data_IF_493877935584
#
_entry.id   IF_493877935584
#
_cell.length_a   1.000
_cell.length_b   1.000
_cell.length_c   1.000
_cell.angle_alpha   90.00
_cell.angle_beta   90.00
_cell.angle_gamma   90.00
#
_symmetry.space_group_name_H-M   'P 1'
#
loop_
_entity.id
_entity.type
_entity.pdbx_description
1 polymer ?
#
# COMPACT_ATOMS: atom_id res chain seq x y z
N UNK A 1 1.03 2.28 -27.74
CA UNK A 1 2.03 2.41 -26.91
C UNK A 1 1.55 2.52 -25.43
N UNK A 2 2.07 1.85 -24.37
CA UNK A 2 1.59 1.48 -22.95
C UNK A 2 2.53 3.09 -22.32
N UNK A 3 2.33 4.04 -22.01
CA UNK A 3 3.02 4.82 -21.60
C UNK A 3 3.69 5.00 -20.20
N UNK A 4 4.51 4.82 -19.67
CA UNK A 4 5.13 4.38 -18.43
C UNK A 4 4.50 4.97 -17.26
N UNK A 5 3.98 4.34 -16.66
CA UNK A 5 3.11 5.06 -15.66
C UNK A 5 3.84 5.77 -14.90
N UNK A 6 3.63 6.81 -14.44
CA UNK A 6 4.90 8.06 -13.55
C UNK A 6 4.85 7.28 -11.93
N UNK A 7 5.75 7.69 -11.31
CA UNK A 7 6.68 7.51 -10.14
C UNK A 7 5.90 8.06 -9.53
N UNK A 8 4.96 8.49 -8.35
CA UNK A 8 4.27 9.13 -7.61
C UNK A 8 4.65 9.23 -6.33
N UNK A 9 4.71 10.46 -5.99
CA UNK A 9 5.00 10.75 -4.33
C UNK A 9 3.58 11.23 -3.88
N UNK A 10 2.92 10.97 -2.65
CA UNK A 10 1.47 11.46 -2.26
C UNK A 10 2.05 11.18 -0.67
N UNK A 11 2.07 12.50 -0.07
CA UNK A 11 2.21 12.65 1.25
C UNK A 11 1.09 13.54 2.44
N UNK A 12 0.98 13.09 3.25
CA UNK A 12 -0.07 14.33 4.05
C UNK A 12 -1.26 13.80 3.61
N UNK A 13 -1.69 13.23 3.07
CA UNK A 13 -3.27 12.99 2.36
C UNK A 13 -4.27 12.10 2.90
N UNK A 14 -5.26 12.61 2.75
CA UNK A 14 -6.75 11.18 2.83
C UNK A 14 -7.10 11.24 0.91
N UNK A 15 -7.85 9.89 0.51
CA UNK A 15 -7.63 9.97 -0.42
C UNK A 15 -8.82 8.94 -0.28
N UNK A 16 -10.40 8.93 -0.88
CA UNK A 16 -11.11 8.21 -0.85
C UNK A 16 -11.29 8.08 -2.49
N UNK A 17 -11.33 6.60 -2.83
CA UNK A 17 -10.99 6.25 -4.02
C UNK A 17 -12.74 6.09 -4.43
N UNK A 18 -13.51 6.66 -5.53
CA UNK A 18 -14.30 5.93 -6.18
C UNK A 18 -14.49 5.56 -6.95
N UNK A 19 -13.76 5.07 -7.65
CA UNK A 19 -13.01 4.03 -8.63
C UNK A 19 -11.84 3.32 -8.62
N UNK A 20 -11.89 2.37 -7.21
CA UNK A 20 -10.51 1.19 -7.62
C UNK A 20 -10.34 0.85 -8.24
N UNK A 21 -8.77 0.28 -8.60
CA UNK A 21 -7.90 0.61 -7.66
C UNK A 21 -6.79 2.07 -7.94
N UNK A 22 -5.73 2.36 -6.86
CA UNK A 22 -4.80 3.82 -7.36
C UNK A 22 -3.60 2.58 -7.76
N UNK A 23 -3.55 3.34 -9.09
CA UNK A 23 -2.72 2.49 -10.28
C UNK A 23 -1.48 3.36 -10.30
N UNK A 24 -0.46 2.65 -9.56
CA UNK A 24 1.18 3.10 -9.02
C UNK A 24 2.21 3.01 -9.48
N UNK A 25 3.02 3.70 -10.45
CA UNK A 25 4.05 3.37 -11.13
C UNK A 25 4.90 2.61 -10.74
N UNK A 26 6.66 2.33 -10.79
CA UNK A 26 7.63 1.83 -9.98
C UNK A 26 7.81 2.76 -9.53
N UNK A 27 8.35 2.19 -7.74
CA UNK A 27 8.93 2.98 -6.71
C UNK A 27 7.93 4.32 -6.59
N UNK A 28 6.71 4.43 -6.69
CA UNK A 28 6.14 5.03 -6.02
C UNK A 28 6.02 5.38 -4.45
N UNK A 29 5.59 6.30 -3.46
CA UNK A 29 5.56 6.58 -2.34
C UNK A 29 4.53 7.07 -1.55
N UNK A 30 3.68 6.52 -0.69
CA UNK A 30 3.29 7.10 0.08
C UNK A 30 3.46 6.95 1.16
N UNK A 31 3.40 8.35 1.95
CA UNK A 31 3.83 8.42 3.21
C UNK A 31 2.79 9.45 4.29
N UNK A 32 2.55 9.27 5.50
CA UNK A 32 1.63 9.76 6.12
C UNK A 32 -0.08 9.75 5.40
N UNK A 33 -0.35 8.92 5.07
CA UNK A 33 -1.91 9.21 4.38
C UNK A 33 -2.61 8.25 4.33
N UNK A 34 -3.34 8.75 4.38
CA UNK A 34 -5.17 7.70 4.53
C UNK A 34 -5.57 7.36 3.18
N UNK A 35 -6.05 6.12 2.79
CA UNK A 35 -5.98 5.51 1.37
C UNK A 35 -7.25 4.59 1.90
N UNK A 36 -8.62 4.94 1.34
CA UNK A 36 -9.77 4.17 1.68
C UNK A 36 -10.60 4.16 0.67
N UNK A 37 -11.49 3.16 0.41
CA UNK A 37 -12.26 2.98 -0.75
C UNK A 37 -13.94 3.89 -0.11
N UNK A 38 -14.59 4.73 -1.34
CA UNK A 38 -15.72 5.16 -0.79
C UNK A 38 -17.08 4.35 -0.51
N UNK A 39 -17.76 4.37 0.36
CA UNK A 39 -19.13 3.91 0.72
C UNK A 39 -19.69 3.42 -0.33
N UNK A 40 -20.22 4.42 -1.19
CA UNK A 40 -20.93 4.49 -2.61
C UNK A 40 -20.17 2.70 -3.47
N UNK A 41 -19.37 2.50 -3.14
CA UNK A 41 -18.76 1.12 -3.69
C UNK A 41 -18.98 0.00 -3.21
N UNK A 42 -19.31 -0.81 -3.95
CA UNK A 42 -19.27 -2.34 -3.14
C UNK A 42 -17.90 -3.02 -2.47
N UNK A 43 -17.50 -3.69 -0.91
CA UNK A 43 -16.00 -3.80 -1.01
C UNK A 43 -15.31 -4.73 -2.10
N UNK A 44 -16.19 -5.83 -2.16
CA UNK A 44 -16.43 -6.99 -2.87
C UNK A 44 -15.50 -6.34 -4.31
N UNK A 45 -14.17 -7.38 -4.65
CA UNK A 45 -13.31 -7.27 -5.74
C UNK A 45 -12.60 -6.32 -5.98
N UNK A 46 -12.83 -5.52 -4.86
CA UNK A 46 -11.71 -3.87 -5.06
C UNK A 46 -10.50 -4.10 -4.48
N UNK A 47 -9.34 -3.44 -5.12
CA UNK A 47 -7.91 -3.20 -4.72
C UNK A 47 -7.79 -2.51 -4.34
N UNK A 48 -7.49 -1.89 -3.03
CA UNK A 48 -7.00 -0.60 -2.81
C UNK A 48 -5.94 0.32 -4.01
N UNK A 49 -4.77 -0.06 -3.40
CA UNK A 49 -3.41 0.02 -4.29
C UNK A 49 -2.77 -1.30 -4.96
N UNK A 50 -2.87 -0.90 -6.29
CA UNK A 50 -1.96 -1.63 -7.46
C UNK A 50 -0.84 -1.35 -7.95
N UNK A 51 0.05 -1.93 -7.50
CA UNK A 51 1.77 -1.60 -8.22
C UNK A 51 2.53 -2.68 -8.46
N UNK A 52 3.81 -2.46 -9.27
CA UNK A 52 4.75 -2.66 -9.76
C UNK A 52 5.84 -2.82 -8.82
N UNK A 53 6.20 -1.79 -8.29
CA UNK A 53 7.00 -1.43 -6.68
C UNK A 53 6.09 -0.29 -6.09
N UNK A 54 6.39 -0.16 -4.94
CA UNK A 54 5.98 0.96 -3.96
C UNK A 54 6.38 1.24 -2.61
N UNK A 55 6.44 2.01 -2.37
CA UNK A 55 7.07 2.70 -0.58
C UNK A 55 6.06 3.12 0.30
N UNK A 56 5.16 2.32 0.97
CA UNK A 56 4.50 2.88 2.18
C UNK A 56 4.72 2.68 3.18
N UNK A 57 4.56 3.99 4.16
CA UNK A 57 5.16 4.01 5.46
C UNK A 57 4.16 5.08 5.92
N UNK A 58 3.87 5.13 7.56
CA UNK A 58 3.28 5.43 8.56
C UNK A 58 1.62 5.72 7.90
N UNK A 59 1.13 5.28 6.90
CA UNK A 59 -0.41 5.45 6.15
C UNK A 59 -1.52 4.48 6.93
N UNK A 60 -2.51 4.58 6.46
CA UNK A 60 -3.65 3.55 6.75
C UNK A 60 -4.11 3.33 5.40
N UNK A 61 -4.60 1.69 4.85
CA UNK A 61 -4.86 1.40 3.71
C UNK A 61 -6.23 0.39 3.88
N UNK A 62 -7.83 0.82 3.81
CA UNK A 62 -8.91 0.41 4.63
C UNK A 62 -10.02 -0.08 3.33
N UNK A 63 -10.84 -0.99 4.02
CA UNK A 63 -12.15 -0.74 3.62
C UNK A 63 -12.31 -1.07 2.19
N UNK A 64 -10.93 -1.93 1.82
CA UNK A 64 -11.29 -2.65 0.50
C UNK A 64 -11.29 -4.32 0.48
N UNK A 65 -11.15 -5.28 -0.78
CA UNK A 65 -11.10 -6.56 -0.58
C UNK A 65 -9.78 -6.85 -0.46
N UNK A 66 -9.22 -6.29 -1.21
CA UNK A 66 -7.61 -6.40 -1.26
C UNK A 66 -6.77 -4.92 -0.64
N UNK A 67 -6.04 -4.98 0.20
CA UNK A 67 -5.61 -3.57 0.65
C UNK A 67 -4.38 -2.92 -0.43
N UNK A 68 -3.45 -4.11 -0.43
CA UNK A 68 -2.20 -3.96 -1.61
C UNK A 68 -2.31 -4.96 -2.67
N UNK A 69 -1.96 -4.77 -3.45
CA UNK A 69 -1.46 -5.71 -4.61
C UNK A 69 -0.25 -5.51 -5.70
N UNK A 70 0.57 -6.49 -5.33
CA UNK A 70 1.83 -6.14 -6.00
C UNK A 70 1.73 -6.62 -7.45
N UNK A 71 1.85 -6.41 -8.72
CA UNK A 71 2.01 -7.38 -9.77
C UNK A 71 2.97 -8.36 -10.26
N UNK A 72 2.44 -8.98 -10.83
CA UNK A 72 4.06 -10.41 -10.91
C UNK A 72 5.04 -9.76 -12.04
N UNK A 73 4.89 -8.84 -12.50
CA UNK A 73 5.84 -8.39 -13.72
C UNK A 73 6.69 -7.04 -13.16
N UNK A 74 6.22 -7.01 -11.52
CA UNK A 74 7.64 -6.23 -10.69
C UNK A 74 9.04 -6.78 -11.37
N UNK A 75 9.91 -5.84 -11.06
CA UNK A 75 11.33 -5.99 -11.21
C UNK A 75 11.64 -5.67 -9.79
N UNK A 76 11.46 -5.14 -9.02
CA UNK A 76 11.83 -4.86 -7.39
C UNK A 76 11.44 -4.68 -6.43
N UNK A 77 11.85 -5.23 -5.23
CA UNK A 77 11.29 -4.90 -3.89
C UNK A 77 10.62 -3.66 -3.33
N UNK A 78 9.16 -4.14 -2.60
CA UNK A 78 8.16 -2.86 -2.30
C UNK A 78 8.85 -3.02 -0.61
N UNK A 79 8.76 -2.17 0.27
CA UNK A 79 8.40 -1.96 1.55
C UNK A 79 7.14 -1.37 2.31
N UNK A 80 6.68 -1.49 3.08
CA UNK A 80 5.59 -1.20 3.91
C UNK A 80 5.66 -1.03 5.31
N UNK A 81 5.90 -0.12 5.91
CA UNK A 81 6.52 -0.23 7.45
C UNK A 81 5.38 1.10 8.26
N UNK A 82 5.34 0.39 9.34
CA UNK A 82 4.48 1.50 10.72
C UNK A 82 3.32 1.55 9.78
N UNK A 83 2.51 1.12 9.27
CA UNK A 83 0.89 1.31 8.43
C UNK A 83 -0.05 0.11 9.17
N UNK A 84 -1.01 1.01 8.58
CA UNK A 84 -2.12 0.00 9.48
C UNK A 84 -2.87 -0.32 8.11
N UNK A 85 -3.58 -1.74 8.49
CA UNK A 85 -4.34 -2.12 7.24
C UNK A 85 -5.94 -2.45 8.08
N UNK A 86 -6.79 -1.84 7.26
CA UNK A 86 -7.98 -1.95 8.69
C UNK A 86 -9.05 -2.21 7.79
N UNK A 87 -9.86 -3.27 8.48
CA UNK A 87 -10.92 -4.10 7.64
C UNK A 87 -10.99 -4.06 6.27
N UNK A 88 -9.85 -5.10 5.56
CA UNK A 88 -9.50 -5.09 4.35
C UNK A 88 -10.19 -6.53 4.44
N UNK A 89 -11.36 -7.15 3.35
CA UNK A 89 -12.10 -7.89 3.99
C UNK A 89 -11.56 -9.66 3.38
N UNK A 90 -10.62 -9.50 2.36
CA UNK A 90 -9.71 -10.88 1.66
C UNK A 90 -8.34 -10.82 2.51
N UNK A 91 -7.53 -9.90 1.70
CA UNK A 91 -6.19 -9.64 1.81
C UNK A 91 -5.87 -8.49 2.11
N UNK A 92 -4.61 -7.96 3.17
CA UNK A 92 -4.18 -6.92 3.60
C UNK A 92 -3.46 -6.62 2.50
N UNK A 93 -2.46 -7.64 2.36
CA UNK A 93 -0.91 -7.60 1.59
C UNK A 93 -1.98 -8.66 0.12
N UNK A 94 -1.66 -8.62 -0.75
CA UNK A 94 -1.36 -10.21 -1.38
C UNK A 94 -0.29 -9.77 -3.27
N UNK A 95 0.75 -10.08 -2.56
CA UNK A 95 2.15 -10.17 -3.41
C UNK A 95 1.79 -11.26 -4.36
N UNK A 96 1.55 -11.18 -5.58
CA UNK A 96 2.15 -12.20 -6.75
C UNK A 96 3.28 -11.48 -7.68
N UNK A 97 4.00 -10.67 -6.83
CA UNK A 97 5.57 -10.66 -7.42
C UNK A 97 6.31 -11.65 -7.14
N UNK A 98 7.75 -12.03 -7.80
CA UNK A 98 8.50 -12.33 -7.26
C UNK A 98 10.01 -12.34 -6.20
N UNK A 99 9.10 -10.60 -5.86
CA UNK A 99 10.30 -10.13 -4.79
C UNK A 99 9.37 -10.18 -3.63
N UNK A 100 10.55 -10.32 -2.50
CA UNK A 100 9.85 -10.41 -1.01
C UNK A 100 9.77 -8.90 -0.40
N UNK A 101 8.42 -8.78 0.26
CA UNK A 101 8.50 -7.33 0.77
C UNK A 101 8.68 -6.94 2.02
N UNK A 102 9.09 -5.89 2.33
CA UNK A 102 9.66 -5.99 3.87
C UNK A 102 8.46 -5.02 4.62
N UNK A 103 7.73 -5.77 5.52
CA UNK A 103 6.55 -5.46 6.17
C UNK A 103 6.93 -5.09 7.55
N UNK A 104 7.66 -4.50 8.14
CA UNK A 104 7.81 -4.00 9.49
C UNK A 104 6.53 -3.38 9.88
N UNK A 105 6.21 -3.68 11.42
CA UNK A 105 5.59 -2.35 12.64
C UNK A 105 4.29 -2.27 12.47
N UNK A 106 3.57 -3.06 11.33
CA UNK A 106 2.42 -2.54 10.60
C UNK A 106 1.20 -3.02 11.63
N UNK A 107 -0.05 -2.36 11.52
CA UNK A 107 -1.38 -3.15 12.14
C UNK A 107 -1.77 -3.32 10.80
N UNK A 108 -2.37 -5.33 11.51
CA UNK A 108 -2.60 -5.98 10.20
C UNK A 108 -4.49 -6.35 10.68
N UNK A 109 -4.88 -5.17 11.08
CA UNK A 109 -6.32 -5.80 11.70
C UNK A 109 -6.53 -7.21 12.80
N UNK A 110 -5.43 -7.58 13.28
CA UNK A 110 -5.39 -8.32 14.33
C UNK A 110 -3.92 -8.22 15.07
N UNK A 111 -3.55 -8.81 16.24
CA UNK A 111 -2.46 -9.48 17.13
C UNK A 111 -2.24 -10.25 16.89
N UNK A 112 -3.09 -11.25 16.04
CA UNK A 112 -3.19 -12.84 16.72
C UNK A 112 -1.93 -13.05 15.33
N UNK A 113 -1.37 -13.99 15.39
CA UNK A 113 -0.44 -14.31 14.05
C UNK A 113 -1.02 -14.84 12.40
N UNK A 114 -2.18 -15.87 13.28
CA UNK A 114 -2.79 -16.67 12.18
C UNK A 114 -3.81 -16.03 11.75
N UNK A 115 -4.31 -14.74 11.92
CA UNK A 115 -5.12 -13.77 11.86
C UNK A 115 -4.47 -13.09 10.56
N UNK A 116 -3.18 -12.57 10.68
CA UNK A 116 -2.26 -12.05 10.12
C UNK A 116 -1.79 -12.82 9.02
N UNK A 117 -1.10 -14.04 9.49
CA UNK A 117 -0.99 -14.46 7.90
C UNK A 117 -2.36 -15.18 7.03
N UNK A 118 -3.58 -15.38 7.42
CA UNK A 118 -4.88 -15.59 6.30
C UNK A 118 -5.21 -14.28 5.87
N UNK A 119 -4.55 -13.47 6.07
CA UNK A 119 -4.53 -11.59 5.47
C UNK A 119 -3.73 -11.18 4.24
N UNK A 120 -2.84 -12.50 4.54
CA UNK A 120 -1.51 -12.27 3.38
C UNK A 120 -1.53 -13.18 2.32
N UNK A 121 -1.74 -12.92 1.24
CA UNK A 121 -1.48 -13.91 0.07
C UNK A 121 0.08 -13.20 -0.26
N UNK A 122 0.91 -14.99 0.14
CA UNK A 122 3.10 -14.53 -0.48
C UNK A 122 3.24 -15.92 -0.95
N UNK A 123 4.59 -16.04 -1.13
CA UNK A 123 5.20 -17.59 -1.05
C UNK A 123 4.82 -18.24 -0.72
N UNK A 124 3.97 -18.62 0.65
CA UNK A 124 3.20 -19.75 1.25
C UNK A 124 2.43 -20.49 0.52
N UNK A 125 1.50 -19.33 -0.10
CA UNK A 125 0.65 -19.59 -0.72
C UNK A 125 0.67 -20.00 -2.56
N UNK A 126 1.71 -19.19 -2.99
CA UNK A 126 2.25 -19.66 -4.17
C UNK A 126 3.77 -19.40 -4.12
N UNK A 127 4.27 -20.36 -4.70
CA UNK A 127 5.73 -20.62 -4.56
C UNK A 127 6.54 -19.67 -5.65
N UNK A 128 5.98 -19.51 -6.95
CA UNK A 128 6.27 -18.33 -7.67
C UNK A 128 6.29 -16.65 -7.63
N UNK A 129 5.44 -16.46 -5.98
CA UNK A 129 5.41 -15.28 -5.17
C UNK A 129 6.27 -15.21 -4.65
N UNK A 130 7.04 -13.76 -4.30
CA UNK A 130 8.10 -13.42 -2.86
C UNK A 130 7.47 -13.74 -1.74
N UNK A 131 8.10 -13.62 -0.20
CA UNK A 131 7.50 -13.92 0.86
C UNK A 131 7.52 -12.05 1.40
N UNK A 132 6.25 -12.28 2.33
CA UNK A 132 5.82 -11.09 3.10
C UNK A 132 6.53 -10.78 4.17
N UNK A 133 7.40 -10.20 4.41
CA UNK A 133 8.07 -10.27 5.80
C UNK A 133 7.67 -9.68 6.87
N UNK A 134 6.56 -9.86 7.26
CA UNK A 134 6.08 -8.89 8.40
C UNK A 134 6.91 -9.06 10.30
N UNK A 135 7.41 -8.57 10.80
CA UNK A 135 7.50 -8.40 12.13
C UNK A 135 7.35 -7.23 12.83
N UNK A 136 7.42 -7.13 14.04
CA UNK A 136 6.83 -6.30 14.65
C UNK A 136 5.60 -5.83 14.67
N UNK A 137 4.74 -6.78 14.49
CA UNK A 137 3.12 -6.36 14.43
C UNK A 137 2.51 -6.01 15.47
N UNK A 138 1.90 -4.87 15.13
CA UNK A 138 1.77 -3.99 15.82
C UNK A 138 0.29 -4.71 17.06
N UNK A 139 -0.12 -4.57 18.05
CA UNK A 139 -1.16 -5.19 18.95
C UNK A 139 -2.49 -4.19 19.10
N UNK A 140 -2.17 -2.87 18.65
CA UNK A 140 -3.24 -1.99 18.62
C UNK A 140 -3.30 -1.34 17.00
N UNK A 141 -4.65 -0.93 16.32
CA UNK A 141 -4.50 0.13 15.33
C UNK A 141 -3.49 0.85 16.03
N UNK A 142 -2.50 0.69 15.23
CA UNK A 142 -1.55 1.97 15.06
C UNK A 142 -2.45 3.52 14.55
N UNK A 143 -2.25 4.67 15.13
CA UNK A 143 -2.85 5.85 14.69
C UNK A 143 -1.79 6.53 13.84
N UNK A 144 -1.68 5.67 12.82
CA UNK A 144 0.30 5.93 11.72
C UNK A 144 0.12 7.28 11.19
N UNK A 145 -0.76 7.69 10.90
CA UNK A 145 -0.71 9.26 10.53
C UNK A 145 -0.61 10.10 11.64
N UNK A 146 -1.09 9.83 12.58
CA UNK A 146 -0.41 10.81 14.25
C UNK A 146 1.09 10.41 14.47
N UNK A 147 1.64 9.54 13.67
CA UNK A 147 3.40 9.27 14.33
C UNK A 147 3.72 10.42 12.96
N UNK A 148 3.31 10.89 12.46
CA UNK A 148 3.90 11.91 11.78
C UNK A 148 4.57 12.91 11.97
N UNK A 149 5.71 13.25 11.58
CA UNK A 149 6.32 14.66 11.92
C UNK A 149 5.11 15.97 11.39
N UNK A 150 5.30 17.16 12.26
CA UNK A 150 4.28 17.79 11.22
C UNK A 150 4.93 18.40 10.12
N UNK A 151 4.09 18.66 9.31
CA UNK A 151 3.85 18.86 8.04
C UNK A 151 4.82 20.64 7.44
N UNK A 152 6.45 19.95 7.82
CA UNK A 152 6.92 21.69 7.70
C UNK A 152 7.22 21.50 6.08
N UNK A 153 7.12 22.74 5.79
CA UNK A 153 6.74 22.83 4.04
C UNK A 153 8.39 23.53 3.45
N UNK A 154 9.13 22.70 4.08
CA UNK A 154 10.60 22.61 3.73
C UNK A 154 10.76 21.32 3.25
N UNK A 155 10.44 21.08 2.08
CA UNK A 155 11.17 19.75 1.44
C UNK A 155 10.88 20.36 0.00
N UNK A 156 11.74 20.14 -0.80
CA UNK A 156 11.86 20.71 -2.33
C UNK A 156 11.30 19.98 -2.94
N UNK A 157 9.79 20.25 -4.00
CA UNK A 157 9.55 19.76 -4.97
C UNK A 157 10.80 19.81 -5.79
N UNK A 158 10.81 18.64 -6.00
CA UNK A 158 12.01 17.88 -7.02
C UNK A 158 11.53 18.52 -8.42
N UNK A 159 11.89 19.06 -9.10
CA UNK A 159 11.31 19.18 -10.68
C UNK A 159 10.88 18.10 -11.19
N UNK A 160 9.40 18.25 -11.61
CA UNK A 160 8.92 17.26 -12.67
C UNK A 160 8.35 18.72 -13.75
N UNK A 161 8.87 18.59 -14.83
CA UNK A 161 8.50 19.51 -15.96
C UNK A 161 7.23 19.91 -16.04
N UNK A 162 7.02 20.96 -16.10
CA UNK A 162 5.85 20.81 -16.91
C UNK A 162 5.78 20.85 -18.19
N UNK A 163 5.39 20.16 -19.44
CA UNK A 163 5.11 20.45 -20.50
C UNK A 163 4.26 19.10 -21.14
N UNK A 164 3.26 18.65 -21.76
CA UNK A 164 2.37 20.05 -22.83
C UNK A 164 0.74 19.26 -22.34
N UNK A 165 -0.22 20.54 -22.69
CA UNK A 165 -0.50 20.76 -23.71
C UNK A 165 -1.35 19.17 -24.17
N UNK A 166 -2.61 19.10 -24.63
CA UNK A 166 -3.96 19.86 -24.67
C UNK A 166 -5.28 18.83 -24.27
#
# INVERSE_FOLDING_TARGET
>A
MNLPIPNVFIAYSTIELKAPPLVLGNYSTILCSSVKRSSSIAQENTIGIQASSTNIALSSIRSFAVGVELSSNCNQKSSIVSSSFISNSVFNIRNVCPYNIEAPDNWWGSGNNADIQNKIYDYWDNINSGEVIYSGASNEKLQAEDRCPPYNVFMIIGNFSRNAYV
#
